data_IF_968204320280
#
_entry.id   IF_968204320280
#
_cell.length_a   1.000
_cell.length_b   1.000
_cell.length_c   1.000
_cell.angle_alpha   90.00
_cell.angle_beta   90.00
_cell.angle_gamma   90.00
#
_symmetry.space_group_name_H-M   'P 1'
#
loop_
_entity.id
_entity.type
_entity.pdbx_description
1 polymer ?
#
# COMPACT_ATOMS: atom_id res chain seq x y z
N UNK A 1 -17.09 1.92 2.27
CA UNK A 1 -15.91 1.64 1.96
C UNK A 1 -15.14 0.92 0.94
N UNK A 2 -15.54 1.06 -0.14
CA UNK A 2 -15.51 0.87 -1.65
C UNK A 2 -14.38 1.55 -1.50
N UNK A 3 -14.34 2.70 -2.35
CA UNK A 3 -13.38 3.25 -2.59
C UNK A 3 -12.00 3.27 -1.70
N UNK A 4 -12.35 3.76 -0.65
CA UNK A 4 -11.45 3.68 0.70
C UNK A 4 -10.25 2.65 0.60
N UNK A 5 -10.81 1.00 0.48
CA UNK A 5 -10.51 -0.06 0.50
C UNK A 5 -9.62 -0.41 -1.03
N UNK A 6 -9.97 0.16 -1.98
CA UNK A 6 -9.53 0.36 -3.78
C UNK A 6 -8.45 1.48 -3.59
N UNK A 7 -8.24 2.45 -2.65
CA UNK A 7 -7.15 3.51 -2.70
C UNK A 7 -6.24 3.05 -2.05
N UNK A 8 -6.36 2.25 -0.94
CA UNK A 8 -5.74 1.82 0.21
C UNK A 8 -4.83 0.63 -0.62
N UNK A 9 -5.40 0.14 -1.31
CA UNK A 9 -5.07 -1.88 -1.96
C UNK A 9 -3.76 -0.77 -3.16
N UNK A 10 -4.57 0.28 -3.94
CA UNK A 10 -3.79 0.59 -5.07
C UNK A 10 -2.21 1.20 -4.01
N UNK A 11 -2.28 1.83 -3.30
CA UNK A 11 -1.30 2.37 -2.40
C UNK A 11 -0.53 1.28 -1.82
N UNK A 12 -1.10 0.29 -1.32
CA UNK A 12 -0.77 -0.82 -1.14
C UNK A 12 0.38 -1.31 -1.99
N UNK A 13 -0.03 -1.97 -3.28
CA UNK A 13 0.40 -2.45 -4.53
C UNK A 13 1.91 -1.93 -4.61
N UNK A 14 1.59 -0.21 -4.91
CA UNK A 14 2.40 0.47 -5.76
C UNK A 14 3.75 0.56 -4.55
N UNK A 15 3.07 0.51 -3.25
CA UNK A 15 4.58 0.37 -2.13
C UNK A 15 5.09 -0.90 -2.41
N UNK A 16 4.38 -2.29 -2.68
CA UNK A 16 5.65 -3.05 -2.53
C UNK A 16 6.01 -3.07 -4.03
N UNK A 17 5.53 -3.02 -5.08
CA UNK A 17 6.48 -2.77 -6.49
C UNK A 17 7.56 -2.08 -5.98
N UNK A 18 7.76 -0.69 -5.37
CA UNK A 18 8.43 0.12 -5.38
C UNK A 18 9.92 -0.47 -4.00
N UNK A 19 9.23 -1.30 -3.23
CA UNK A 19 10.08 -2.49 -2.32
C UNK A 19 10.63 -3.25 -3.82
N UNK A 20 10.12 -4.09 -4.38
CA UNK A 20 10.58 -4.85 -5.16
C UNK A 20 11.92 -4.11 -5.99
N UNK A 21 11.72 -2.88 -6.82
CA UNK A 21 12.42 -2.09 -7.56
C UNK A 21 14.17 -1.78 -6.77
N UNK A 22 13.45 -1.46 -5.24
CA UNK A 22 14.43 -1.14 -4.38
C UNK A 22 15.66 -2.40 -4.39
N UNK A 23 15.25 -3.69 -3.86
CA UNK A 23 16.28 -4.95 -4.39
C UNK A 23 16.48 -4.96 -5.31
N UNK A 24 16.60 -4.53 -6.41
CA UNK A 24 17.13 -3.73 -8.12
C UNK A 24 17.87 -2.61 -7.64
N UNK A 25 18.52 -1.98 -6.49
CA UNK A 25 19.26 -0.83 -6.59
C UNK A 25 18.04 0.41 -6.82
N UNK A 26 16.97 0.70 -7.04
CA UNK A 26 16.11 1.54 -7.53
C UNK A 26 14.72 1.97 -6.94
N UNK A 27 15.07 2.74 -6.20
CA UNK A 27 14.11 3.74 -5.67
C UNK A 27 13.03 4.15 -6.44
N UNK A 28 11.88 4.23 -6.94
CA UNK A 28 11.14 5.11 -7.52
C UNK A 28 10.51 6.22 -6.94
N UNK A 29 9.96 5.75 -5.36
CA UNK A 29 9.91 7.01 -4.99
C UNK A 29 11.03 8.13 -4.57
N UNK A 30 12.29 7.77 -4.06
CA UNK A 30 13.09 8.61 -4.13
C UNK A 30 13.37 9.33 -5.44
N UNK A 31 13.69 8.70 -6.49
CA UNK A 31 13.72 9.20 -7.44
C UNK A 31 13.22 10.14 -8.09
N UNK A 32 11.92 10.01 -8.32
CA UNK A 32 11.20 11.15 -8.37
C UNK A 32 10.59 12.20 -7.35
N UNK A 33 10.83 12.10 -5.99
CA UNK A 33 10.39 13.34 -5.12
C UNK A 33 11.80 13.59 -4.23
N UNK A 34 13.01 13.29 -4.38
CA UNK A 34 14.31 13.11 -3.89
C UNK A 34 14.63 11.96 -2.73
N UNK A 35 15.55 11.48 -2.63
CA UNK A 35 16.09 10.78 -1.15
C UNK A 35 15.60 11.70 -0.50
N UNK A 36 15.25 11.30 0.60
CA UNK A 36 15.58 12.01 1.69
C UNK A 36 14.17 13.20 2.28
N UNK A 37 13.31 13.36 1.09
CA UNK A 37 12.40 14.68 1.07
C UNK A 37 11.77 14.03 1.96
N UNK A 38 10.70 15.48 2.50
CA UNK A 38 9.81 15.49 2.88
C UNK A 38 8.30 14.37 1.90
N UNK A 39 8.56 14.81 0.68
CA UNK A 39 7.82 14.16 -0.05
C UNK A 39 7.80 12.76 -0.14
N UNK A 40 9.00 12.11 -0.53
CA UNK A 40 9.14 10.67 -0.31
C UNK A 40 8.95 10.20 1.11
N UNK A 41 9.00 10.92 2.40
CA UNK A 41 8.20 10.39 3.84
C UNK A 41 6.84 10.55 3.98
N UNK A 42 6.00 11.28 3.42
CA UNK A 42 4.59 11.33 3.16
C UNK A 42 4.33 10.02 2.42
N UNK A 43 4.89 9.66 1.47
CA UNK A 43 4.78 8.55 0.76
C UNK A 43 4.77 7.24 0.98
N UNK A 44 5.86 7.23 2.04
CA UNK A 44 6.12 5.79 2.88
C UNK A 44 5.26 6.13 3.73
N UNK A 45 4.70 7.33 4.38
CA UNK A 45 3.84 6.63 5.45
C UNK A 45 2.34 6.57 5.30
N UNK A 46 1.90 6.89 3.72
CA UNK A 46 0.58 6.75 3.04
C UNK A 46 0.93 5.34 3.12
N UNK A 47 1.69 4.29 2.24
CA UNK A 47 1.88 3.30 1.65
C UNK A 47 1.95 2.38 3.56
N UNK A 48 2.25 2.72 4.42
CA UNK A 48 2.10 2.23 6.06
C UNK A 48 1.10 1.81 6.19
N UNK A 49 0.11 3.23 6.18
CA UNK A 49 -1.16 3.24 6.68
C UNK A 49 -1.88 2.38 5.56
N UNK A 50 -1.92 2.25 4.51
CA UNK A 50 -2.77 1.44 3.57
C UNK A 50 -2.62 0.03 3.68
N UNK A 51 -1.19 -0.53 4.44
CA UNK A 51 -0.93 -1.92 4.63
C UNK A 51 -1.74 -2.49 6.23
N UNK A 52 -1.74 -1.29 7.29
CA UNK A 52 -2.56 -1.00 8.56
C UNK A 52 -4.16 -1.37 8.12
N UNK A 53 -4.80 -0.38 7.20
CA UNK A 53 -5.94 -0.34 6.88
C UNK A 53 -6.23 -1.88 6.51
N UNK A 54 -5.37 -2.30 4.76
CA UNK A 54 -5.65 -3.40 4.55
C UNK A 54 -5.77 -4.58 5.44
N UNK A 55 -4.77 -4.79 6.68
CA UNK A 55 -4.89 -6.05 7.45
C UNK A 55 -5.86 -5.94 8.18
N UNK A 56 -6.80 -4.59 8.80
CA UNK A 56 -7.55 -4.47 9.77
C UNK A 56 -9.11 -4.53 8.96
N UNK A 57 -9.00 -4.29 7.72
CA UNK A 57 -10.26 -4.20 7.04
C UNK A 57 -10.55 -5.03 5.75
N UNK A 58 -9.78 -5.69 5.40
CA UNK A 58 -9.67 -6.93 4.55
C UNK A 58 -10.44 -7.94 4.84
N UNK A 59 -10.72 -8.65 6.11
CA UNK A 59 -11.32 -9.80 6.55
C UNK A 59 -12.84 -8.95 6.11
N UNK A 60 -13.66 -7.77 6.39
CA UNK A 60 -14.39 -7.71 6.23
C UNK A 60 -15.27 -7.02 4.67
N UNK A 61 -13.57 -6.71 4.30
CA UNK A 61 -14.20 -6.00 2.69
C UNK A 61 -13.85 -7.77 1.68
N UNK A 62 -13.17 -8.34 1.86
CA UNK A 62 -12.63 -9.77 1.00
C UNK A 62 -14.36 -10.24 0.88
N UNK A 63 -15.03 -10.50 -0.17
CA UNK A 63 -16.12 -11.07 -0.17
C UNK A 63 -16.13 -12.79 -0.56
N UNK A 64 -14.65 -13.17 -0.27
CA UNK A 64 -14.49 -14.58 -0.82
C UNK A 64 -13.44 -15.18 0.09
N UNK A 65 -13.47 -14.71 1.67
CA UNK A 65 -12.56 -14.95 3.14
C UNK A 65 -13.74 -15.88 3.77
N UNK A 66 -14.90 -16.13 3.35
CA UNK A 66 -15.65 -17.27 4.67
C UNK A 66 -16.40 -18.65 3.28
N UNK A 67 -15.84 -19.11 2.80
CA UNK A 67 -16.53 -20.22 2.71
C UNK A 67 -18.10 -20.92 2.77
N UNK A 68 -18.17 -20.56 4.48
CA UNK A 68 -19.00 -20.68 5.34
C UNK A 68 -20.04 -19.42 5.44
N UNK A 69 -20.98 -18.56 4.25
CA UNK A 69 -21.73 -18.10 4.45
C UNK A 69 -22.94 -18.91 5.21
N UNK A 70 -23.32 -18.97 6.24
CA UNK A 70 -23.91 -19.24 7.47
C UNK A 70 -23.63 -18.97 8.65
#
# INVERSE_FOLDING_TARGET
MKALHMIAFILLVVGGLNWLLVAFDYNLVDSILGAGSAGAMIVYVLVGLSAIWEVLTHKKNCRNCNPSGM
#
